data_IF_125755075590
#
_entry.id   IF_125755075590
#
_cell.length_a   1.000
_cell.length_b   1.000
_cell.length_c   1.000
_cell.angle_alpha   90.00
_cell.angle_beta   90.00
_cell.angle_gamma   90.00
#
_symmetry.space_group_name_H-M   'P 1'
#
loop_
_entity.id
_entity.type
_entity.pdbx_description
1 polymer ?
#
# COMPACT_ATOMS: atom_id res chain seq x y z
N UNK A 1 68.35 14.33 6.46
CA UNK A 1 66.47 14.82 7.23
C UNK A 1 65.64 14.27 6.48
N UNK A 2 65.30 13.30 6.88
CA UNK A 2 64.09 12.26 6.07
C UNK A 2 63.15 12.68 5.75
N UNK A 3 62.19 12.84 5.12
CA UNK A 3 60.99 13.06 4.50
C UNK A 3 60.65 12.52 3.33
N UNK A 4 60.10 11.02 3.44
CA UNK A 4 58.80 10.26 2.77
C UNK A 4 57.88 10.78 2.39
N UNK A 5 57.41 10.82 0.86
CA UNK A 5 56.28 11.28 0.17
C UNK A 5 56.26 10.06 -0.71
N UNK A 6 55.82 8.87 0.29
CA UNK A 6 55.00 7.88 -0.27
C UNK A 6 53.55 7.42 0.12
N UNK A 7 52.32 7.76 -0.22
CA UNK A 7 50.68 7.28 -0.42
C UNK A 7 49.99 8.77 -0.35
N UNK A 8 49.59 8.91 -1.74
CA UNK A 8 48.79 10.23 -2.04
C UNK A 8 47.66 9.67 -3.01
N UNK A 9 48.44 8.62 -3.89
CA UNK A 9 47.53 8.27 -4.46
C UNK A 9 46.87 6.61 -4.77
N UNK A 10 47.27 5.87 -3.76
CA UNK A 10 46.60 4.68 -3.94
C UNK A 10 45.06 4.96 -3.09
N UNK A 11 45.04 6.27 -2.54
CA UNK A 11 43.44 6.34 -1.60
C UNK A 11 42.46 6.99 -2.31
N UNK A 12 42.79 7.63 -3.36
CA UNK A 12 41.90 8.14 -4.09
C UNK A 12 41.35 6.75 -5.24
N UNK A 13 41.91 5.65 -5.79
CA UNK A 13 41.33 4.57 -6.45
C UNK A 13 40.70 3.84 -5.63
N UNK A 14 40.80 3.71 -4.07
CA UNK A 14 39.98 2.73 -3.08
C UNK A 14 38.71 3.41 -3.23
N UNK A 15 38.65 4.67 -3.49
CA UNK A 15 37.45 5.11 -2.67
C UNK A 15 36.28 5.44 -3.89
N UNK A 16 37.01 5.91 -5.61
CA UNK A 16 36.36 5.08 -6.56
C UNK A 16 36.08 3.62 -6.84
N UNK A 17 36.74 2.60 -6.06
CA UNK A 17 36.11 1.42 -6.67
C UNK A 17 34.81 0.96 -5.62
N UNK A 18 35.10 1.89 -4.16
CA UNK A 18 33.99 1.92 -3.35
C UNK A 18 32.46 2.07 -3.63
N UNK A 19 32.24 2.94 -4.65
CA UNK A 19 31.13 4.20 -5.40
C UNK A 19 31.03 3.06 -6.14
N UNK A 20 31.21 1.47 -6.60
CA UNK A 20 30.68 1.15 -7.58
C UNK A 20 29.29 -0.01 -6.75
N UNK A 21 29.84 -0.48 -5.66
CA UNK A 21 29.39 -1.48 -5.18
C UNK A 21 27.74 -1.10 -4.37
N UNK A 22 27.50 0.09 -4.45
CA UNK A 22 26.29 0.57 -3.96
C UNK A 22 25.44 0.40 -5.67
N UNK A 23 25.47 -0.72 -6.22
CA UNK A 23 24.68 -0.70 -7.41
C UNK A 23 23.28 -1.67 -7.11
N UNK A 24 22.34 -0.16 -7.56
CA UNK A 24 20.99 -0.24 -7.67
C UNK A 24 20.42 -1.67 -6.82
N UNK A 25 19.89 -1.39 -5.82
CA UNK A 25 18.63 -2.18 -5.68
C UNK A 25 17.53 -1.56 -6.27
N UNK A 26 17.36 -1.93 -7.56
CA UNK A 26 16.44 -1.39 -8.21
C UNK A 26 14.92 -1.79 -7.83
N UNK A 27 14.33 -1.22 -7.19
CA UNK A 27 12.93 -1.45 -6.44
C UNK A 27 12.40 -2.02 -7.81
N UNK A 28 11.99 -3.25 -8.02
CA UNK A 28 11.25 -4.24 -8.65
C UNK A 28 9.85 -3.95 -8.01
N UNK A 29 9.48 -2.75 -9.16
CA UNK A 29 8.01 -2.29 -8.76
C UNK A 29 7.38 -4.39 -9.21
N UNK A 30 6.87 -4.09 -8.58
CA UNK A 30 6.41 -6.07 -8.52
C UNK A 30 5.17 -5.97 -9.26
N UNK A 31 5.22 -5.96 -10.87
CA UNK A 31 4.64 -5.73 -11.50
C UNK A 31 3.95 -7.28 -11.47
N UNK A 32 3.52 -7.84 -10.89
CA UNK A 32 2.27 -9.09 -10.72
C UNK A 32 1.44 -9.16 -11.98
N UNK A 33 1.11 -10.46 -11.91
CA UNK A 33 -0.04 -10.20 -13.22
C UNK A 33 -1.41 -9.45 -12.72
N UNK A 34 -2.01 -9.18 -13.55
CA UNK A 34 -2.95 -8.29 -13.39
C UNK A 34 -4.12 -9.12 -12.62
N UNK A 35 -4.50 -8.48 -11.54
CA UNK A 35 -5.29 -9.18 -10.40
C UNK A 35 -6.98 -8.49 -10.31
N UNK A 36 -8.14 -8.85 -10.02
CA UNK A 36 -9.01 -8.04 -9.55
C UNK A 36 -9.79 -8.57 -7.83
N UNK A 37 -9.14 -7.58 -6.93
CA UNK A 37 -9.92 -7.56 -5.73
C UNK A 37 -11.38 -7.42 -6.32
N UNK A 38 -12.03 -8.34 -5.58
CA UNK A 38 -13.85 -8.36 -5.53
C UNK A 38 -13.86 -8.35 -4.33
N UNK A 39 -14.69 -7.68 -3.74
CA UNK A 39 -15.40 -7.23 -1.92
C UNK A 39 -17.11 -7.43 -2.44
N UNK A 40 -17.72 -8.26 -1.57
CA UNK A 40 -19.13 -8.13 -2.04
C UNK A 40 -19.57 -7.14 -0.57
N UNK A 41 -20.22 -6.03 -0.72
CA UNK A 41 -20.47 -5.18 -0.28
C UNK A 41 -21.59 -5.33 0.99
N UNK A 42 -21.95 -6.42 1.51
CA UNK A 42 -22.50 -7.05 2.76
C UNK A 42 -22.06 -8.37 3.56
N UNK A 43 -22.48 -7.97 4.74
CA UNK A 43 -21.83 -8.64 6.03
C UNK A 43 -22.18 -10.18 5.75
N UNK A 44 -20.60 -11.02 5.77
CA UNK A 44 -20.93 -12.15 5.18
C UNK A 44 -20.52 -12.44 4.07
N UNK A 45 -20.34 -11.43 2.83
CA UNK A 45 -19.82 -11.16 1.98
C UNK A 45 -18.65 -11.52 1.82
N UNK A 46 -18.37 -12.73 0.67
CA UNK A 46 -16.70 -12.62 0.00
C UNK A 46 -15.58 -11.83 -0.47
N UNK A 47 -14.61 -12.23 -0.29
CA UNK A 47 -13.26 -11.07 -0.72
C UNK A 47 -12.47 -12.00 -1.25
N UNK A 48 -12.63 -11.61 -2.61
CA UNK A 48 -12.01 -12.78 -3.62
C UNK A 48 -10.66 -11.87 -4.55
N UNK A 49 -9.58 -12.65 -4.98
CA UNK A 49 -8.95 -11.99 -6.30
C UNK A 49 -9.10 -13.10 -7.08
N UNK A 50 -9.20 -12.47 -8.53
CA UNK A 50 -9.89 -13.06 -9.50
C UNK A 50 -7.97 -12.66 -10.12
N UNK A 51 -6.92 -12.94 -10.68
CA UNK A 51 -6.20 -13.23 -11.49
C UNK A 51 -6.12 -14.63 -12.64
N UNK A 52 -5.33 -14.12 -13.57
CA UNK A 52 -4.97 -14.92 -14.53
C UNK A 52 -4.14 -16.69 -14.15
N UNK A 53 -3.41 -16.12 -13.53
CA UNK A 53 -2.20 -17.39 -13.28
C UNK A 53 -2.76 -17.65 -11.92
N UNK A 54 -3.39 -17.20 -11.15
CA UNK A 54 -4.07 -18.09 -9.82
C UNK A 54 -5.55 -18.45 -9.62
N UNK A 55 -5.76 -18.36 -10.61
CA UNK A 55 -7.31 -18.44 -10.95
C UNK A 55 -8.18 -17.14 -10.14
N UNK A 56 -9.84 -17.88 -9.56
CA UNK A 56 -9.97 -16.97 -7.64
C UNK A 56 -9.96 -17.66 -6.53
N UNK A 57 -9.57 -16.92 -6.13
CA UNK A 57 -8.93 -17.55 -5.04
C UNK A 57 -9.62 -16.53 -3.71
N UNK A 58 -10.00 -17.03 -2.91
CA UNK A 58 -11.14 -16.44 -1.45
C UNK A 58 -10.12 -16.13 -0.53
N UNK A 59 -9.77 -15.13 -0.30
CA UNK A 59 -9.15 -14.58 0.60
C UNK A 59 -9.86 -14.21 2.12
N UNK A 60 -10.75 -14.27 2.57
CA UNK A 60 -11.67 -13.59 3.49
C UNK A 60 -13.13 -13.39 3.33
N UNK A 61 -13.77 -12.60 4.20
CA UNK A 61 -15.35 -12.41 4.68
C UNK A 61 -15.12 -10.67 4.67
N UNK A 62 -16.03 -10.63 4.60
CA UNK A 62 -16.88 -8.86 4.70
C UNK A 62 -17.74 -9.04 6.76
N UNK A 63 -17.14 -8.77 7.37
CA UNK A 63 -17.68 -8.77 8.79
C UNK A 63 -18.87 -7.68 8.67
N UNK A 64 -18.43 -6.21 8.45
CA UNK A 64 -19.13 -5.09 8.58
C UNK A 64 -18.92 -4.29 7.29
N UNK A 65 -20.24 -3.37 7.12
CA UNK A 65 -19.88 -2.01 5.99
C UNK A 65 -20.21 -1.14 6.74
N UNK A 66 -19.37 -0.02 5.97
CA UNK A 66 -19.38 1.61 6.10
C UNK A 66 -20.83 2.17 6.53
N UNK A 67 -21.51 2.88 7.44
CA UNK A 67 -22.48 3.25 7.39
C UNK A 67 -22.58 5.15 6.66
N UNK A 68 -21.30 5.44 6.64
CA UNK A 68 -20.34 6.88 6.25
C UNK A 68 -19.29 6.89 5.12
N UNK A 69 -18.71 7.71 5.19
CA UNK A 69 -17.94 8.25 3.74
C UNK A 69 -17.05 9.18 5.29
N UNK A 70 -15.49 9.15 5.35
CA UNK A 70 -14.64 10.47 6.36
C UNK A 70 -14.64 11.10 5.17
N UNK A 71 -14.79 12.73 6.20
CA UNK A 71 -14.67 13.93 5.56
C UNK A 71 -14.46 14.64 6.71
N UNK A 72 -13.41 15.68 6.62
CA UNK A 72 -11.99 15.21 5.13
C UNK A 72 -10.91 14.78 6.07
N UNK A 73 -10.73 13.83 4.52
CA UNK A 73 -9.73 12.76 5.32
C UNK A 73 -8.17 13.50 4.93
N UNK A 74 -7.26 12.13 5.70
CA UNK A 74 -5.61 13.26 5.44
C UNK A 74 -5.78 13.64 4.24
N UNK A 75 -4.59 14.82 4.29
CA UNK A 75 -3.99 15.63 3.69
C UNK A 75 -3.61 15.32 2.20
N UNK A 76 -3.03 13.81 2.12
CA UNK A 76 -2.42 13.78 0.78
C UNK A 76 -3.73 12.72 0.16
N UNK A 77 -4.95 12.51 0.63
CA UNK A 77 -5.94 11.85 -0.13
C UNK A 77 -6.07 13.32 -1.64
N UNK A 78 -6.23 14.19 -1.04
CA UNK A 78 -6.79 15.08 -2.62
C UNK A 78 -5.78 15.36 -3.77
N UNK A 79 -4.61 14.30 -3.77
CA UNK A 79 -3.79 14.24 -4.78
C UNK A 79 -3.97 12.95 -5.73
N UNK A 80 -5.13 12.17 -4.90
CA UNK A 80 -5.41 10.97 -5.88
C UNK A 80 -6.63 11.36 -6.87
N UNK A 81 -6.59 10.10 -7.22
CA UNK A 81 -8.27 10.09 -8.38
C UNK A 81 -9.49 9.59 -7.83
N UNK A 82 -10.68 9.91 -7.59
CA UNK A 82 -11.85 9.41 -7.01
C UNK A 82 -12.20 8.31 -8.09
N UNK A 83 -12.50 7.13 -6.73
CA UNK A 83 -12.18 5.80 -7.32
C UNK A 83 -11.40 4.91 -7.39
N UNK A 84 -10.13 5.51 -6.92
CA UNK A 84 -9.14 4.49 -6.86
C UNK A 84 -8.29 4.25 -4.91
N UNK A 85 -7.41 3.36 -5.35
CA UNK A 85 -6.88 3.52 -3.75
C UNK A 85 -5.84 4.38 -3.15
N UNK A 86 -5.94 5.40 -2.89
CA UNK A 86 -4.93 6.64 -2.30
C UNK A 86 -4.07 6.28 -1.45
N UNK A 87 -4.17 4.93 -0.24
CA UNK A 87 -3.05 4.82 0.40
C UNK A 87 -2.91 3.32 0.67
N UNK A 88 -2.37 2.26 0.82
CA UNK A 88 -2.19 0.86 1.34
C UNK A 88 -1.51 0.71 2.17
N UNK A 89 -1.76 -0.11 3.17
CA UNK A 89 -0.91 -0.12 4.48
C UNK A 89 -1.51 -1.90 5.07
N UNK A 90 -0.91 -2.26 5.79
CA UNK A 90 -1.39 -3.48 5.87
C UNK A 90 -2.19 -3.67 7.31
N UNK A 91 -2.42 -2.45 7.51
CA UNK A 91 -3.40 -2.10 8.86
C UNK A 91 -4.78 -1.62 8.11
N UNK A 92 -4.60 -0.61 6.98
CA UNK A 92 -5.65 -0.38 6.07
C UNK A 92 -5.41 -0.08 4.99
N UNK A 93 -6.54 -0.32 3.54
CA UNK A 93 -6.64 0.24 2.73
C UNK A 93 -8.00 1.68 2.98
N UNK A 94 -7.38 2.34 1.85
CA UNK A 94 -7.95 3.74 1.59
C UNK A 94 -8.50 3.78 -0.04
N UNK A 95 -9.67 3.92 -0.15
CA UNK A 95 -10.08 4.46 -1.19
C UNK A 95 -10.86 5.63 -1.00
N UNK A 96 -10.21 6.51 -2.60
CA UNK A 96 -11.22 7.84 -2.73
C UNK A 96 -12.67 7.69 -2.85
N UNK A 97 -13.04 8.41 -2.58
CA UNK A 97 -14.77 8.51 -2.73
C UNK A 97 -14.98 9.93 -3.46
N UNK A 98 -14.57 10.97 -3.26
CA UNK A 98 -15.03 12.17 -3.87
C UNK A 98 -13.50 13.29 -3.26
N UNK A 99 -13.46 14.24 -3.92
CA UNK A 99 -12.77 15.37 -3.44
C UNK A 99 -13.78 16.78 -2.92
N UNK A 100 -14.08 17.05 -2.03
CA UNK A 100 -14.53 18.29 -1.77
C UNK A 100 -14.33 19.47 -0.68
N UNK A 101 -14.67 20.65 -1.38
CA UNK A 101 -14.01 21.48 -0.64
C UNK A 101 -12.10 21.59 -0.77
N UNK A 102 -11.75 20.86 -1.66
CA UNK A 102 -10.33 21.10 -1.39
C UNK A 102 -9.46 19.71 -0.66
N UNK A 103 -10.65 18.91 0.39
CA UNK A 103 -10.17 17.75 0.93
C UNK A 103 -10.79 16.56 0.14
N UNK A 104 -9.75 15.17 0.11
CA UNK A 104 -10.36 14.17 0.19
C UNK A 104 -11.69 13.62 0.93
N UNK A 105 -12.50 12.59 0.47
CA UNK A 105 -13.61 11.98 1.18
C UNK A 105 -13.20 10.66 0.68
N UNK A 106 -12.93 9.82 1.65
CA UNK A 106 -12.87 8.31 1.73
C UNK A 106 -13.62 7.11 2.01
N UNK A 107 -13.27 5.92 2.01
CA UNK A 107 -13.84 4.46 2.71
C UNK A 107 -12.63 3.94 2.36
N UNK A 108 -12.57 2.97 3.24
CA UNK A 108 -11.70 2.26 3.88
C UNK A 108 -11.98 0.89 4.10
N UNK A 109 -10.98 -0.28 3.90
CA UNK A 109 -10.77 -1.44 4.21
C UNK A 109 -9.68 -1.86 5.43
N UNK A 110 -10.63 -2.40 6.07
CA UNK A 110 -10.01 -3.00 7.52
C UNK A 110 -9.57 -4.16 7.75
N UNK A 111 -8.36 -4.84 7.95
CA UNK A 111 -8.22 -6.36 8.43
C UNK A 111 -8.82 -6.21 9.99
N UNK A 112 -8.89 -7.60 10.28
CA UNK A 112 -9.98 -7.86 11.89
C UNK A 112 -8.56 -8.04 12.72
N UNK A 113 -9.16 -7.37 13.80
CA UNK A 113 -8.90 -6.76 15.21
C UNK A 113 -7.94 -5.77 14.84
N UNK A 114 -7.98 -4.52 13.85
CA UNK A 114 -6.69 -3.54 13.64
C UNK A 114 -7.86 -2.25 13.85
N UNK A 115 -6.84 -1.16 14.38
CA UNK A 115 -7.55 0.02 14.32
C UNK A 115 -6.81 0.80 13.39
N UNK A 116 -7.71 1.86 12.43
CA UNK A 116 -6.60 2.65 12.06
C UNK A 116 -7.71 4.13 11.37
N UNK A 117 -7.01 4.51 13.14
CA UNK A 117 -7.87 6.41 13.24
C UNK A 117 -7.87 7.48 11.47
N UNK A 118 -7.26 7.25 10.79
CA UNK A 118 -7.54 7.49 9.26
C UNK A 118 -8.63 7.16 8.63
N UNK A 119 -9.34 6.10 8.92
CA UNK A 119 -10.41 5.96 8.37
C UNK A 119 -11.41 5.86 9.21
N UNK A 120 -11.69 6.81 10.22
CA UNK A 120 -12.77 6.81 11.27
C UNK A 120 -13.47 5.76 11.49
N UNK A 121 -14.55 5.75 12.80
CA UNK A 121 -14.93 5.46 13.65
C UNK A 121 -16.44 4.63 12.85
N UNK A 122 -16.78 4.87 11.53
CA UNK A 122 -18.23 4.24 10.92
C UNK A 122 -17.57 4.73 8.91
N UNK A 123 -16.40 4.57 8.60
CA UNK A 123 -16.49 5.04 7.15
C UNK A 123 -15.44 3.65 7.02
N UNK A 124 -15.84 2.94 7.05
CA UNK A 124 -14.53 1.44 6.65
C UNK A 124 -15.11 0.31 6.50
N UNK A 125 -14.95 -0.48 5.47
CA UNK A 125 -15.18 -2.27 5.24
C UNK A 125 -14.53 -2.65 6.68
N UNK A 126 -14.76 -4.09 7.52
CA UNK A 126 -14.54 -4.51 8.35
C UNK A 126 -14.48 -6.13 7.64
N UNK A 127 -13.04 -6.48 8.05
CA UNK A 127 -12.97 -7.35 7.50
C UNK A 127 -12.57 -9.06 8.19
N UNK A 128 -12.71 -10.22 8.30
CA UNK A 128 -11.77 -11.06 9.42
C UNK A 128 -10.72 -11.62 8.46
N UNK A 129 -9.86 -10.89 7.37
CA UNK A 129 -8.63 -10.83 6.76
C UNK A 129 -7.78 -10.34 8.21
N UNK A 130 -6.79 -11.41 8.64
CA UNK A 130 -5.44 -10.55 9.29
C UNK A 130 -4.88 -9.49 8.64
N UNK A 131 -4.19 -9.07 9.78
CA UNK A 131 -3.29 -7.56 8.84
C UNK A 131 -2.15 -8.02 8.33
N UNK A 132 -1.50 -7.06 7.49
CA UNK A 132 -0.27 -8.09 6.52
C UNK A 132 -0.66 -9.27 5.36
N UNK A 133 -2.13 -9.71 5.44
CA UNK A 133 -2.35 -11.22 4.81
C UNK A 133 -3.45 -10.63 3.62
N UNK A 134 -3.45 -11.72 2.59
CA UNK A 134 -4.54 -11.28 2.14
C UNK A 134 -4.32 -10.33 0.88
N UNK A 135 -5.39 -9.15 0.85
CA UNK A 135 -5.60 -7.92 -0.18
C UNK A 135 -4.27 -6.52 1.05
N UNK A 136 -4.38 -7.22 2.33
CA UNK A 136 -3.03 -6.28 2.85
C UNK A 136 -1.90 -7.04 3.33
N UNK A 137 -1.31 -7.88 2.22
CA UNK A 137 -0.39 -8.00 2.10
C UNK A 137 0.36 -8.68 0.95
N UNK A 138 0.04 -10.30 0.26
CA UNK A 138 0.72 -10.33 -0.97
C UNK A 138 -0.22 -10.08 -2.50
N UNK A 139 -1.62 -9.60 -1.40
CA UNK A 139 -2.48 -9.15 -2.86
C UNK A 139 -3.12 -7.62 -2.34
N UNK A 140 -2.07 -6.67 -1.78
CA UNK A 140 -2.54 -5.37 -1.53
C UNK A 140 -1.76 -4.73 -3.13
N UNK A 141 -3.31 -3.74 -3.08
CA UNK A 141 -3.24 -3.43 -4.39
C UNK A 141 -2.39 -1.70 -4.20
N UNK A 142 -1.85 -1.44 -5.43
CA UNK A 142 -1.21 -0.15 -5.48
C UNK A 142 -2.11 0.70 -5.28
N UNK A 143 -1.47 2.06 -5.22
CA UNK A 143 -2.03 3.60 -5.24
C UNK A 143 -2.51 3.61 -6.72
N UNK A 144 -3.21 3.85 -7.05
CA UNK A 144 -4.00 4.72 -7.84
C UNK A 144 -5.08 3.33 -8.87
N UNK A 145 -4.59 1.96 -8.36
CA UNK A 145 -5.51 1.02 -8.99
C UNK A 145 -6.72 1.06 -8.56
#
# INVERSE_FOLDING_TARGET
MTVTFRKAAAVFVLLFLFSIVYGETACVLAGGDPYRIVLEAFPGGDITVHSERAGVVRLGKVLSVPSSTRWPAFTASRWGNPGTVVATAVNALHILVDIEKGRGRIVSILPGGTFAPAAGETAFFLTDIPPGRGIFGAWAPTVGS
#
